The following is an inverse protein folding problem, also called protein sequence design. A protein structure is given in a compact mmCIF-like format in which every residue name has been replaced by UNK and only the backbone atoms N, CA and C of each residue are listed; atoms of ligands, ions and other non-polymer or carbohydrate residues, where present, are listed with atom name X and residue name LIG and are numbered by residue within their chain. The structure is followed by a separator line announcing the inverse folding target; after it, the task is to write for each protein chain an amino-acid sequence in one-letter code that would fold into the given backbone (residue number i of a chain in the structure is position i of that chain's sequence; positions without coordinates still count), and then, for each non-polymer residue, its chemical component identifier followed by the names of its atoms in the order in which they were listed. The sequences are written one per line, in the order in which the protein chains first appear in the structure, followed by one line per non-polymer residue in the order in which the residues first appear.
data_IF_090204413703
#
_entry.id   IF_090204413703
#
_cell.length_a   1.000
_cell.length_b   1.000
_cell.length_c   1.000
_cell.angle_alpha   90.00
_cell.angle_beta   90.00
_cell.angle_gamma   90.00
#
_symmetry.space_group_name_H-M   'P 1'
#
loop_
_entity.id
_entity.type
_entity.pdbx_description
1 polymer ?
#
# COMPACT_ATOMS: atom_id res chain seq x y z
N UNK A 1 -5.70 -47.44 -6.22
CA UNK A 1 -6.19 -46.15 -6.31
C UNK A 1 -5.77 -44.82 -5.31
N UNK A 2 -5.26 -44.62 -4.95
CA UNK A 2 -3.63 -43.25 -5.53
C UNK A 2 -4.15 -42.56 -6.59
N UNK A 3 -4.18 -41.21 -5.55
CA UNK A 3 -3.23 -40.24 -5.74
C UNK A 3 -3.85 -38.77 -4.95
N UNK A 4 -2.73 -38.72 -4.21
CA UNK A 4 -2.65 -37.67 -3.18
C UNK A 4 -2.63 -35.93 -4.07
N UNK A 5 -3.26 -35.41 -3.86
CA UNK A 5 -3.42 -34.06 -4.42
C UNK A 5 -3.06 -33.23 -3.19
N UNK A 6 -1.69 -32.90 -3.33
CA UNK A 6 -1.37 -31.65 -2.08
C UNK A 6 -1.66 -30.34 -2.92
N UNK A 7 -2.50 -29.88 -2.20
CA UNK A 7 -2.84 -28.12 -2.51
C UNK A 7 -1.16 -27.43 -2.64
N UNK A 8 -0.89 -27.42 -3.82
CA UNK A 8 0.86 -26.22 -4.16
C UNK A 8 0.00 -25.08 -3.49
N UNK A 9 0.59 -24.67 -2.14
CA UNK A 9 0.24 -23.10 -2.03
C UNK A 9 1.04 -22.58 -2.90
N UNK A 10 0.00 -21.86 -3.79
CA UNK A 10 0.46 -21.17 -4.63
C UNK A 10 1.23 -19.91 -3.86
N UNK A 11 2.61 -20.08 -3.82
CA UNK A 11 3.30 -18.60 -3.58
C UNK A 11 3.69 -17.80 -5.17
N UNK A 12 2.17 -16.54 -4.79
CA UNK A 12 2.74 -15.48 -5.00
C UNK A 12 3.69 -14.88 -5.57
N UNK A 13 4.28 -14.48 -7.16
CA UNK A 13 5.19 -14.05 -6.98
C UNK A 13 6.11 -12.87 -5.75
N UNK A 14 6.97 -12.94 -5.21
CA UNK A 14 6.89 -11.98 -4.25
C UNK A 14 7.50 -11.11 -5.68
N UNK A 15 8.28 -11.42 -6.77
CA UNK A 15 9.16 -10.45 -7.57
C UNK A 15 7.41 -9.13 -8.03
N UNK A 16 6.40 -9.82 -7.85
CA UNK A 16 5.78 -8.73 -8.27
C UNK A 16 5.19 -7.72 -7.35
N UNK A 17 5.49 -8.16 -6.06
CA UNK A 17 5.28 -7.08 -4.88
C UNK A 17 6.20 -6.47 -4.54
N UNK A 18 7.34 -6.79 -4.63
CA UNK A 18 8.67 -5.98 -4.79
C UNK A 18 9.02 -5.23 -5.77
N UNK A 19 8.34 -5.01 -7.00
CA UNK A 19 8.36 -4.35 -8.36
C UNK A 19 7.57 -3.33 -7.92
N UNK A 20 5.97 -4.24 -7.26
CA UNK A 20 4.93 -2.35 -6.62
C UNK A 20 5.84 -2.11 -5.52
N UNK A 21 6.35 -2.37 -4.35
CA UNK A 21 6.93 -1.91 -3.22
C UNK A 21 8.09 -0.86 -3.70
N UNK A 22 8.87 -1.52 -4.43
CA UNK A 22 9.88 -0.55 -5.40
C UNK A 22 9.47 1.22 -5.97
N UNK A 23 8.14 0.72 -7.02
CA UNK A 23 7.83 1.60 -7.69
C UNK A 23 6.95 2.43 -6.88
N UNK A 24 6.20 2.26 -5.93
CA UNK A 24 5.25 2.89 -4.69
C UNK A 24 6.85 3.80 -4.10
N UNK A 25 7.77 3.34 -3.39
CA UNK A 25 8.78 4.17 -2.65
C UNK A 25 9.37 5.31 -3.75
N UNK A 26 9.20 4.71 -4.58
CA UNK A 26 10.44 5.86 -5.62
C UNK A 26 8.92 7.00 -6.13
N UNK A 27 7.67 6.62 -6.15
CA UNK A 27 6.69 7.51 -6.58
C UNK A 27 6.91 8.90 -5.22
N UNK A 28 6.91 8.07 -4.22
CA UNK A 28 7.10 8.67 -2.56
C UNK A 28 8.21 9.98 -3.00
N UNK A 29 9.46 8.99 -2.41
CA UNK A 29 11.05 10.03 -2.66
C UNK A 29 10.76 11.03 -3.85
N UNK A 30 10.34 10.66 -4.92
CA UNK A 30 10.22 11.40 -6.28
C UNK A 30 9.33 12.49 -5.98
N UNK A 31 8.18 12.70 -5.09
CA UNK A 31 7.45 14.15 -4.38
C UNK A 31 7.98 14.42 -3.16
N UNK A 32 8.61 14.10 -2.58
CA UNK A 32 10.04 14.71 -1.38
C UNK A 32 9.39 14.28 0.08
N UNK A 33 8.33 13.05 -0.14
CA UNK A 33 7.53 12.74 0.95
C UNK A 33 8.76 11.67 1.54
N UNK A 34 9.43 11.84 2.64
CA UNK A 34 10.13 11.06 3.89
C UNK A 34 8.95 10.21 4.98
N UNK A 35 9.93 8.99 4.81
CA UNK A 35 9.51 8.24 5.77
C UNK A 35 10.51 7.06 6.83
N UNK A 36 10.03 7.42 8.07
CA UNK A 36 11.25 6.50 8.70
C UNK A 36 11.74 4.96 8.01
N UNK A 37 11.11 4.33 7.75
CA UNK A 37 11.86 3.12 6.86
C UNK A 37 11.11 2.80 5.74
N UNK A 38 11.33 2.38 4.65
CA UNK A 38 10.92 1.65 3.33
C UNK A 38 9.39 0.77 3.91
N UNK A 39 9.99 0.09 4.68
CA UNK A 39 9.15 -1.02 5.19
C UNK A 39 7.77 -0.54 6.58
N UNK A 40 8.47 0.44 6.57
CA UNK A 40 6.61 1.55 7.51
C UNK A 40 6.13 2.03 6.19
N UNK A 41 6.36 2.75 4.87
CA UNK A 41 5.66 3.17 3.91
C UNK A 41 4.45 2.24 3.59
N UNK A 42 5.61 1.16 3.20
CA UNK A 42 4.78 -0.38 2.01
C UNK A 42 3.65 -0.58 3.24
N UNK A 43 4.14 -0.82 4.36
CA UNK A 43 3.05 -1.44 5.87
C UNK A 43 1.62 -0.46 5.68
N UNK A 44 1.97 0.87 6.17
CA UNK A 44 1.14 1.93 5.95
C UNK A 44 0.35 1.97 4.97
N UNK A 45 0.91 1.87 3.18
CA UNK A 45 0.37 1.68 2.06
C UNK A 45 -0.52 0.11 1.89
N UNK A 46 -0.68 -0.31 2.66
CA UNK A 46 -1.41 -2.09 2.84
C UNK A 46 -2.68 -1.47 3.99
N UNK A 47 -1.99 -0.86 4.61
CA UNK A 47 -3.20 -0.27 5.83
C UNK A 47 -4.39 1.10 5.16
N UNK A 48 -4.14 1.49 3.98
CA UNK A 48 -4.98 2.78 3.53
C UNK A 48 -6.00 1.45 2.94
N UNK A 49 -5.54 0.10 2.28
CA UNK A 49 -6.28 -0.48 1.48
C UNK A 49 -7.41 -1.32 2.38
N UNK A 50 -7.05 -1.36 3.76
CA UNK A 50 -7.39 -2.54 4.81
C UNK A 50 -8.59 -1.02 5.40
N UNK A 51 -8.33 0.12 5.42
CA UNK A 51 -9.05 0.77 6.54
C UNK A 51 -10.34 1.25 4.96
N UNK A 52 -9.81 1.37 4.17
CA UNK A 52 -10.57 1.59 2.46
C UNK A 52 -11.84 0.41 2.58
N UNK A 53 -11.42 -1.14 2.90
CA UNK A 53 -12.23 -2.25 3.08
C UNK A 53 -13.10 -1.90 4.37
N UNK A 54 -12.40 -1.56 4.90
CA UNK A 54 -13.83 -1.19 6.11
C UNK A 54 -14.68 0.05 6.27
N UNK A 55 -14.88 0.65 5.20
CA UNK A 55 -15.80 1.22 4.56
C UNK A 55 -15.19 2.95 4.95
N UNK A 56 -14.37 3.21 5.30
CA UNK A 56 -13.51 4.64 5.41
C UNK A 56 -13.19 4.96 4.45
N UNK A 57 -13.58 6.39 4.67
CA UNK A 57 -12.65 7.23 3.24
C UNK A 57 -11.18 7.42 2.80
N UNK A 58 -10.87 7.80 1.59
CA UNK A 58 -9.34 8.34 1.75
C UNK A 58 -9.15 9.15 2.22
N UNK A 59 -10.21 10.00 2.16
CA UNK A 59 -9.76 11.85 3.05
C UNK A 59 -9.64 11.23 4.34
N UNK A 60 -10.59 10.96 5.31
CA UNK A 60 -10.22 10.29 6.54
C UNK A 60 -8.97 9.54 6.53
N UNK A 61 -8.81 8.42 6.45
CA UNK A 61 -7.46 7.78 6.12
C UNK A 61 -6.02 8.93 6.22
N UNK A 62 -5.84 9.89 4.96
CA UNK A 62 -5.02 10.52 4.49
C UNK A 62 -4.72 11.54 6.09
N UNK A 63 -6.00 12.08 6.25
CA UNK A 63 -5.76 13.22 7.44
C UNK A 63 -5.46 12.04 9.01
N UNK A 64 -5.28 10.65 8.59
CA UNK A 64 -4.72 10.06 9.88
C UNK A 64 -3.69 9.93 9.64
N UNK A 65 -3.12 9.79 8.29
CA UNK A 65 -1.28 9.87 8.05
C UNK A 65 -0.80 11.12 8.48
N UNK A 66 -1.67 12.42 7.96
CA UNK A 66 -1.61 13.76 8.13
C UNK A 66 -1.02 13.86 9.65
N UNK A 67 -1.95 12.97 10.87
CA UNK A 67 -1.69 13.06 11.99
C UNK A 67 -0.25 12.51 12.63
N UNK A 68 -0.23 11.03 11.70
CA UNK A 68 0.53 10.18 12.67
C UNK A 68 2.30 10.13 11.70
N UNK A 69 1.77 11.38 10.79
CA UNK A 69 3.55 11.48 10.08
C UNK A 69 3.71 13.04 9.76
N UNK A 70 4.84 13.53 9.77
CA UNK A 70 5.11 14.76 9.52
C UNK A 70 4.91 15.60 8.03
N UNK A 71 3.64 14.35 7.49
CA UNK A 71 3.47 15.14 6.06
C UNK A 71 2.51 15.69 6.28
N UNK A 72 2.45 17.10 5.31
CA UNK A 72 0.75 17.93 5.26
C UNK A 72 -0.09 17.18 4.03
N UNK A 73 -1.44 17.82 4.18
CA UNK A 73 -2.25 17.05 3.70
C UNK A 73 -2.14 16.51 2.38
N UNK A 74 -1.53 17.51 1.41
CA UNK A 74 -1.22 17.47 0.08
C UNK A 74 -0.35 16.15 -0.08
N UNK A 75 0.50 15.94 0.81
CA UNK A 75 1.51 14.59 0.77
C UNK A 75 0.87 13.60 1.09
N UNK A 76 0.03 13.43 2.24
CA UNK A 76 -0.73 12.27 2.65
C UNK A 76 -2.12 11.97 1.71
N UNK A 77 -2.65 13.26 0.84
CA UNK A 77 -3.45 12.65 0.10
C UNK A 77 -2.42 11.55 -1.32
N UNK A 78 -1.58 12.54 -1.63
CA UNK A 78 -0.69 11.93 -2.49
C UNK A 78 -0.21 10.63 -2.12
N UNK A 79 0.05 10.45 -1.17
CA UNK A 79 0.51 9.22 -0.71
C UNK A 79 -0.35 7.56 -0.46
N UNK A 80 -1.45 8.46 -0.27
CA UNK A 80 -3.25 7.69 0.44
C UNK A 80 -3.55 7.01 -1.32
N UNK A 81 -3.24 8.16 -2.64
CA UNK A 81 -3.96 7.89 -3.99
C UNK A 81 -3.17 6.86 -4.71
N UNK A 82 -1.73 6.53 -4.18
CA UNK A 82 -0.59 6.06 -5.03
C UNK A 82 -0.86 4.52 -3.99
N UNK A 83 -0.94 4.70 -2.98
CA UNK A 83 -1.28 3.39 -2.04
C UNK A 83 -2.36 2.70 -2.86
N UNK A 84 -3.36 3.32 -2.68
CA UNK A 84 -4.45 2.82 -3.67
C UNK A 84 -4.45 2.41 -4.83
N UNK A 85 -3.37 2.80 -5.48
CA UNK A 85 -3.03 2.33 -7.13
C UNK A 85 -2.17 1.13 -7.15
N UNK A 86 -1.41 0.95 -6.26
CA UNK A 86 -0.79 0.17 -5.87
C UNK A 86 -0.71 -1.34 -5.25
N UNK A 87 -1.99 -1.14 -3.82
CA UNK A 87 -2.05 -2.13 -3.08
C UNK A 87 -3.26 -2.55 -2.73
N UNK A 88 -4.47 -1.68 -3.42
CA UNK A 88 -5.68 -1.89 -3.43
C UNK A 88 -6.19 -2.15 -4.98
N UNK A 89 -6.35 -3.59 -5.13
CA UNK A 89 -6.88 -3.84 -6.80
C UNK A 89 -8.07 -3.86 -6.71
N UNK A 90 -9.21 -3.67 -5.56
CA UNK A 90 -10.28 -3.49 -5.59
C UNK A 90 -10.82 -2.32 -5.48
N UNK A 91 -9.83 -1.45 -5.17
CA UNK A 91 -10.30 0.61 -5.55
C UNK A 91 -9.53 1.37 -6.49
N UNK A 92 -8.58 0.54 -7.17
CA UNK A 92 -7.74 0.99 -7.96
C UNK A 92 -8.40 1.44 -9.56
N UNK A 93 -9.84 0.94 -9.54
CA UNK A 93 -10.18 1.28 -10.98
C UNK A 93 -11.36 2.72 -11.13
#
# INVERSE_FOLDING_TARGET
MAALLSLVAVAAPTAHADAVDSTFLSALKGKGINFASPQAAIIAGHEVCDELDLGRQSSDVATDVTKNSNLDGYHAGFFVGVSIAAFCPRHGQ
#
